data_IF_273364858022
#
_entry.id   IF_273364858022
#
_cell.length_a   1.000
_cell.length_b   1.000
_cell.length_c   1.000
_cell.angle_alpha   90.00
_cell.angle_beta   90.00
_cell.angle_gamma   90.00
#
_symmetry.space_group_name_H-M   'P 1'
#
loop_
_entity.id
_entity.type
_entity.pdbx_description
1 polymer ?
#
# COMPACT_ATOMS: atom_id res chain seq x y z
N UNK A 1 -75.20 -28.73 68.73
CA UNK A 1 -75.60 -28.68 67.25
C UNK A 1 -74.64 -27.95 67.27
N UNK A 2 -72.91 -28.41 66.95
CA UNK A 2 -72.71 -29.87 66.45
C UNK A 2 -73.25 -29.98 64.88
N UNK A 3 -72.47 -30.04 63.75
CA UNK A 3 -70.69 -30.41 63.82
C UNK A 3 -70.73 -30.22 61.83
N UNK A 4 -69.57 -30.17 61.12
CA UNK A 4 -68.24 -30.40 61.52
C UNK A 4 -66.72 -29.67 60.95
N UNK A 5 -65.93 -29.91 61.55
CA UNK A 5 -64.68 -29.65 60.64
C UNK A 5 -64.20 -31.03 60.64
N UNK A 6 -63.49 -31.84 59.69
CA UNK A 6 -62.22 -31.36 59.24
C UNK A 6 -62.38 -31.56 57.70
N UNK A 7 -60.93 -31.28 57.16
CA UNK A 7 -59.69 -31.60 56.70
C UNK A 7 -58.84 -31.12 55.94
N UNK A 8 -57.65 -31.35 56.35
CA UNK A 8 -56.90 -30.15 55.20
C UNK A 8 -55.70 -31.67 54.62
N UNK A 9 -55.69 -31.24 53.10
CA UNK A 9 -54.31 -31.90 52.33
C UNK A 9 -54.30 -31.01 51.15
N UNK A 10 -53.55 -30.37 50.71
CA UNK A 10 -52.07 -30.68 50.70
C UNK A 10 -51.19 -30.23 49.66
N UNK A 11 -50.19 -29.53 49.71
CA UNK A 11 -49.43 -28.56 49.27
C UNK A 11 -48.97 -28.78 48.18
N UNK A 12 -48.65 -27.49 47.02
CA UNK A 12 -47.71 -27.52 45.88
C UNK A 12 -47.18 -25.98 46.30
N UNK A 13 -45.71 -25.61 46.04
CA UNK A 13 -44.89 -25.00 46.47
C UNK A 13 -44.87 -23.36 45.58
N UNK A 14 -44.20 -22.52 46.28
CA UNK A 14 -43.27 -21.34 46.54
C UNK A 14 -42.37 -21.49 44.98
N UNK A 15 -41.70 -20.41 44.75
CA UNK A 15 -41.55 -19.16 45.43
C UNK A 15 -42.20 -17.65 44.65
N UNK A 16 -41.94 -16.59 45.62
CA UNK A 16 -41.89 -15.12 45.07
C UNK A 16 -40.45 -15.33 43.98
N UNK A 17 -40.44 -14.62 43.27
CA UNK A 17 -39.18 -13.10 42.94
C UNK A 17 -39.54 -12.30 42.19
N UNK A 18 -39.32 -11.03 43.41
CA UNK A 18 -38.46 -10.03 42.90
C UNK A 18 -38.57 -8.70 41.88
N UNK A 19 -38.89 -7.15 42.04
CA UNK A 19 -39.30 -6.47 41.31
C UNK A 19 -38.22 -5.91 40.61
N UNK A 20 -36.63 -6.80 40.35
CA UNK A 20 -35.87 -6.17 40.11
C UNK A 20 -35.34 -6.77 39.00
N UNK A 21 -34.63 -6.26 38.34
CA UNK A 21 -33.66 -5.96 37.15
C UNK A 21 -34.66 -6.70 35.51
N UNK A 22 -35.22 -5.35 34.95
CA UNK A 22 -34.92 -4.64 33.46
C UNK A 22 -34.35 -3.22 33.07
N UNK A 23 -33.04 -2.91 33.53
CA UNK A 23 -32.85 -1.88 33.60
C UNK A 23 -32.20 -2.08 32.62
N UNK A 24 -32.33 -2.38 31.06
CA UNK A 24 -31.57 -2.41 30.04
C UNK A 24 -30.57 -0.97 29.68
N UNK A 25 -29.76 -1.03 30.41
CA UNK A 25 -28.46 -0.13 30.09
C UNK A 25 -28.35 -0.17 28.56
N UNK A 26 -28.41 1.15 28.28
CA UNK A 26 -28.01 1.13 26.84
C UNK A 26 -26.47 0.35 26.48
N UNK A 27 -25.59 -0.36 25.88
CA UNK A 27 -24.45 -0.37 25.59
C UNK A 27 -24.40 0.92 26.07
N UNK A 28 -22.61 1.02 26.41
CA UNK A 28 -22.44 2.53 26.69
C UNK A 28 -21.82 2.84 25.11
N UNK A 29 -22.43 4.19 24.79
CA UNK A 29 -21.99 4.51 23.24
C UNK A 29 -20.51 5.06 22.96
N UNK A 30 -19.87 4.02 22.56
CA UNK A 30 -18.52 3.95 22.88
C UNK A 30 -17.67 4.81 21.72
N UNK A 31 -16.86 5.15 21.83
CA UNK A 31 -16.35 6.14 20.71
C UNK A 31 -16.13 5.15 19.32
N UNK A 32 -16.00 5.66 18.12
CA UNK A 32 -15.88 4.99 17.00
C UNK A 32 -14.38 5.49 16.53
N UNK A 33 -13.52 4.33 16.48
CA UNK A 33 -12.14 5.13 16.01
C UNK A 33 -12.38 5.04 14.23
N UNK A 34 -11.42 5.60 13.79
CA UNK A 34 -11.37 5.72 12.46
C UNK A 34 -9.72 5.36 11.95
N UNK A 35 -10.13 5.04 10.14
CA UNK A 35 -8.87 4.59 9.66
C UNK A 35 -8.49 5.60 8.84
N UNK A 36 -7.24 6.52 8.83
CA UNK A 36 -7.23 7.35 7.82
C UNK A 36 -5.84 7.14 7.39
N UNK A 37 -5.57 6.97 5.44
CA UNK A 37 -4.49 6.88 4.79
C UNK A 37 -3.78 7.76 4.90
N UNK A 38 -2.07 7.69 4.76
CA UNK A 38 -1.67 8.45 4.18
C UNK A 38 -0.33 8.34 3.29
N UNK A 39 -0.75 8.70 2.12
CA UNK A 39 -1.32 9.09 1.43
C UNK A 39 -2.84 8.72 1.41
N UNK A 40 -3.51 9.46 1.38
CA UNK A 40 -5.56 8.96 1.13
C UNK A 40 -5.66 8.39 0.29
N UNK A 41 -5.20 7.56 -0.47
CA UNK A 41 -5.37 6.83 -1.81
C UNK A 41 -5.81 5.17 -1.66
N UNK A 42 -7.09 4.70 -1.93
CA UNK A 42 -7.44 4.10 -1.76
C UNK A 42 -6.96 2.38 -2.73
N UNK A 43 -6.58 3.18 -3.47
CA UNK A 43 -5.67 2.47 -5.31
C UNK A 43 -4.59 2.42 -4.91
N UNK A 44 -3.76 1.85 -4.78
CA UNK A 44 -2.23 1.97 -4.43
C UNK A 44 -0.78 1.14 -5.60
N UNK A 45 0.13 1.86 -6.17
CA UNK A 45 0.71 0.69 -7.15
C UNK A 45 1.36 -0.38 -6.05
N UNK A 46 1.72 -1.66 -6.43
CA UNK A 46 2.87 -2.71 -6.37
C UNK A 46 4.26 -1.61 -5.84
N UNK A 47 4.52 -1.67 -4.49
CA UNK A 47 5.82 -1.69 -4.26
C UNK A 47 5.82 -0.34 -3.22
N UNK A 48 4.16 0.67 -3.72
CA UNK A 48 4.49 1.99 -2.90
C UNK A 48 4.71 1.84 -1.55
N UNK A 49 4.68 2.74 -0.48
CA UNK A 49 4.54 3.20 0.73
C UNK A 49 3.21 3.62 1.58
N UNK A 50 2.44 2.80 2.12
CA UNK A 50 1.45 3.65 2.45
C UNK A 50 1.62 3.38 4.14
N UNK A 51 0.85 4.79 5.05
CA UNK A 51 0.79 4.68 6.06
C UNK A 51 -0.40 4.92 6.68
N UNK A 52 -0.55 3.59 7.31
CA UNK A 52 -2.52 3.78 7.81
C UNK A 52 -1.99 4.22 9.29
N UNK A 53 -3.07 5.30 9.85
CA UNK A 53 -3.30 5.93 10.80
C UNK A 53 -4.93 5.62 11.40
N UNK A 54 -4.50 5.28 12.99
CA UNK A 54 -6.06 5.15 13.57
C UNK A 54 -6.22 6.12 14.37
N UNK A 55 -7.32 6.72 14.17
CA UNK A 55 -7.45 8.06 14.81
C UNK A 55 -8.95 7.11 16.00
N UNK A 56 -9.14 8.15 17.28
CA UNK A 56 -10.09 7.63 17.86
C UNK A 56 -10.17 8.11 19.16
N UNK A 57 -11.14 8.16 20.41
CA UNK A 57 -10.92 9.09 21.57
C UNK A 57 -10.35 7.87 22.57
N UNK A 58 -9.44 7.28 22.21
CA UNK A 58 -8.46 6.77 23.65
C UNK A 58 -7.86 7.73 24.16
N UNK A 59 -7.88 7.77 25.31
CA UNK A 59 -7.27 8.56 26.51
C UNK A 59 -5.55 8.38 25.94
N UNK A 60 -4.74 9.38 26.35
CA UNK A 60 -3.10 9.19 26.09
C UNK A 60 -2.40 8.22 26.97
N UNK A 61 -3.35 7.49 27.61
CA UNK A 61 -2.87 6.11 28.52
C UNK A 61 -2.83 5.44 28.01
N UNK A 62 -4.11 5.04 27.01
CA UNK A 62 -4.34 3.74 26.56
C UNK A 62 -3.89 4.31 25.23
N UNK A 63 -2.40 3.75 24.65
CA UNK A 63 -1.50 3.66 23.36
C UNK A 63 -2.07 2.83 22.38
N UNK A 64 -2.22 1.47 23.01
CA UNK A 64 -2.37 0.05 22.20
C UNK A 64 -3.66 0.16 21.25
N UNK A 65 -2.96 0.01 19.71
CA UNK A 65 -4.07 0.26 18.63
C UNK A 65 -3.97 -0.93 18.02
N UNK A 66 -4.98 -1.86 18.23
CA UNK A 66 -5.31 -3.23 17.32
C UNK A 66 -5.15 -3.05 15.73
N UNK A 67 -4.89 -3.68 15.16
CA UNK A 67 -5.26 -3.88 13.53
C UNK A 67 -5.48 -4.87 13.25
N UNK A 68 -7.03 -4.56 12.14
CA UNK A 68 -7.16 -6.05 11.46
C UNK A 68 -7.10 -6.12 10.02
N UNK A 69 -6.77 -6.92 9.08
CA UNK A 69 -6.43 -7.45 7.86
C UNK A 69 -7.59 -8.40 7.41
N UNK A 70 -8.67 -8.23 6.74
CA UNK A 70 -9.37 -9.53 6.50
C UNK A 70 -10.44 -9.65 7.33
N UNK A 71 -10.74 -8.75 8.55
CA UNK A 71 -10.81 -9.52 9.89
C UNK A 71 -9.76 -10.57 10.92
N UNK A 72 -8.59 -10.58 10.15
CA UNK A 72 -7.20 -11.02 11.16
C UNK A 72 -6.62 -10.02 11.60
N UNK A 73 -6.23 -10.09 13.00
CA UNK A 73 -5.63 -9.23 13.72
C UNK A 73 -4.30 -9.67 13.14
N UNK A 74 -3.99 -8.11 12.78
CA UNK A 74 -2.45 -7.77 12.59
C UNK A 74 -1.35 -8.10 14.33
N UNK A 75 -0.32 -8.62 14.58
CA UNK A 75 0.32 -8.59 15.61
C UNK A 75 0.99 -7.15 16.11
N UNK A 76 0.16 -5.39 16.02
CA UNK A 76 1.20 -4.99 16.25
C UNK A 76 -0.02 -3.92 16.67
N UNK A 77 0.93 -2.67 17.56
CA UNK A 77 -0.30 -2.22 18.56
C UNK A 77 -0.03 -0.69 18.27
N UNK A 78 0.85 -0.04 17.50
CA UNK A 78 1.37 0.90 17.19
C UNK A 78 -0.20 1.95 16.63
N UNK A 79 0.12 2.95 16.37
CA UNK A 79 -1.11 4.39 15.82
C UNK A 79 -0.91 4.32 14.47
N UNK A 80 0.68 4.39 13.90
CA UNK A 80 0.68 3.97 12.44
C UNK A 80 1.26 3.11 12.29
N UNK A 81 0.82 2.42 11.60
CA UNK A 81 1.05 0.95 10.72
C UNK A 81 1.98 1.75 9.28
N UNK A 82 2.86 0.92 8.63
CA UNK A 82 3.52 1.43 7.61
C UNK A 82 3.61 0.31 7.03
N UNK A 83 3.03 0.06 5.75
CA UNK A 83 2.80 -0.92 4.72
C UNK A 83 3.66 -1.13 3.57
N UNK A 84 4.33 -1.62 2.86
CA UNK A 84 5.01 -1.45 1.28
C UNK A 84 4.23 -2.43 0.68
N UNK A 85 3.47 -2.30 -0.11
CA UNK A 85 2.78 -2.98 -1.33
C UNK A 85 3.03 -3.92 -2.13
N UNK A 86 4.05 -4.57 -1.26
CA UNK A 86 4.86 -5.76 -2.35
C UNK A 86 4.06 -6.89 -2.87
N UNK A 87 3.05 -7.32 -2.45
CA UNK A 87 2.15 -8.15 -3.32
C UNK A 87 0.45 -7.82 -2.95
N UNK A 88 -0.20 -8.37 -4.06
CA UNK A 88 -1.74 -8.04 -4.67
C UNK A 88 -2.70 -8.89 -2.87
N UNK A 89 -1.99 -9.66 -2.06
CA UNK A 89 -2.18 -10.35 -0.68
C UNK A 89 -2.24 -8.92 0.00
N UNK A 90 -1.54 -7.61 -0.01
CA UNK A 90 -2.05 -6.51 0.68
C UNK A 90 -3.22 -5.78 0.78
N UNK A 91 -3.58 -6.14 -0.22
CA UNK A 91 -5.12 -5.31 -0.93
C UNK A 91 -6.45 -5.80 0.38
N UNK A 92 -7.17 -5.48 0.04
CA UNK A 92 -8.54 -5.90 1.26
C UNK A 92 -8.80 -4.93 2.44
N UNK A 93 -9.71 -5.23 3.54
CA UNK A 93 -10.41 -4.44 4.63
C UNK A 93 -9.94 -4.52 5.76
N UNK A 94 -9.38 -2.83 5.69
CA UNK A 94 -8.62 -2.49 7.09
C UNK A 94 -9.69 -1.96 8.21
N UNK A 95 -9.69 -2.25 9.68
CA UNK A 95 -9.73 -2.11 10.38
C UNK A 95 -9.01 -1.54 11.67
N UNK A 96 -9.63 -0.68 12.55
CA UNK A 96 -8.54 -0.63 13.83
C UNK A 96 -9.59 -0.17 14.94
N UNK A 97 -8.87 -0.56 16.08
CA UNK A 97 -9.27 -0.44 17.33
C UNK A 97 -8.76 0.03 18.35
N UNK A 98 -8.79 1.33 19.18
CA UNK A 98 -7.81 1.97 19.82
C UNK A 98 -8.61 1.75 21.32
N UNK A 99 -7.24 1.26 22.28
CA UNK A 99 -7.46 0.91 23.47
C UNK A 99 -8.98 0.36 23.73
N UNK A 100 -10.08 1.18 24.41
CA UNK A 100 -11.26 0.24 24.73
C UNK A 100 -12.25 0.88 23.49
N UNK A 101 -12.06 1.62 22.39
CA UNK A 101 -12.78 2.17 21.64
C UNK A 101 -13.67 1.37 20.99
N UNK A 102 -14.11 1.68 19.99
CA UNK A 102 -15.16 0.84 18.97
C UNK A 102 -14.66 0.61 18.06
N UNK A 103 -14.73 -0.57 17.08
CA UNK A 103 -13.51 -1.01 16.07
C UNK A 103 -14.50 -0.21 14.90
N UNK A 104 -13.26 0.23 14.22
CA UNK A 104 -13.24 1.35 13.29
C UNK A 104 -14.60 0.77 12.01
N UNK A 105 -14.63 1.77 11.16
CA UNK A 105 -15.49 1.63 9.89
C UNK A 105 -14.57 0.67 9.11
N UNK A 106 -14.54 0.08 8.23
CA UNK A 106 -13.98 -0.72 7.23
C UNK A 106 -13.13 0.07 6.13
N UNK A 107 -12.17 0.05 5.84
CA UNK A 107 -11.02 0.85 4.71
C UNK A 107 -11.00 -0.28 3.89
N UNK A 108 -11.18 -0.06 2.55
CA UNK A 108 -10.61 -0.84 1.31
C UNK A 108 -9.18 -0.20 1.15
N UNK A 109 -8.18 -1.15 0.77
CA UNK A 109 -7.19 -0.85 -0.06
C UNK A 109 -7.25 -1.72 -1.00
N UNK A 110 -6.72 -1.38 -2.42
CA UNK A 110 -6.68 -2.06 -3.60
C UNK A 110 -4.95 -1.61 -4.20
N UNK A 111 -4.65 -3.12 -4.26
CA UNK A 111 -3.16 -3.26 -5.12
C UNK A 111 -2.69 -3.55 -5.87
N UNK A 112 -2.47 -2.36 -7.01
CA UNK A 112 -2.39 -2.81 -8.65
C UNK A 112 -0.57 -2.86 -9.17
N UNK A 113 -0.60 -4.32 -9.72
CA UNK A 113 0.66 -4.05 -10.20
C UNK A 113 1.20 -2.72 -11.36
N UNK A 114 2.31 -2.43 -11.10
CA UNK A 114 2.80 -1.14 -11.56
C UNK A 114 3.22 -1.59 -13.35
N UNK A 115 2.34 -1.29 -14.17
CA UNK A 115 2.45 -1.00 -15.24
C UNK A 115 3.98 -0.71 -15.94
N UNK A 116 4.34 0.08 -15.60
CA UNK A 116 6.27 0.89 -15.76
C UNK A 116 7.03 -0.33 -15.06
N UNK A 117 7.02 -0.71 -14.31
CA UNK A 117 7.92 -1.89 -13.39
C UNK A 117 7.93 -2.89 -14.58
N UNK A 118 7.23 -3.46 -14.85
CA UNK A 118 6.66 -4.75 -16.05
C UNK A 118 7.34 -4.71 -17.38
N UNK A 119 7.54 -3.21 -18.00
CA UNK A 119 7.93 -2.68 -18.70
C UNK A 119 9.05 -2.29 -19.10
N UNK A 120 10.04 -1.75 -17.80
CA UNK A 120 11.26 -0.62 -18.12
C UNK A 120 11.99 -1.70 -17.55
N UNK A 121 12.47 -3.13 -16.91
CA UNK A 121 12.90 -4.11 -16.62
C UNK A 121 13.75 -4.52 -18.13
N UNK A 122 12.92 -4.79 -19.25
CA UNK A 122 13.88 -5.41 -20.27
C UNK A 122 13.87 -4.25 -21.79
N UNK A 123 12.25 -3.40 -21.92
CA UNK A 123 12.45 -2.89 -22.92
C UNK A 123 13.36 -1.69 -23.32
N UNK A 124 14.26 -1.51 -22.57
CA UNK A 124 14.76 -0.10 -22.50
C UNK A 124 15.93 -0.52 -23.57
N UNK A 125 16.64 -1.60 -23.65
CA UNK A 125 17.97 -1.81 -24.17
C UNK A 125 17.26 -2.07 -25.71
N UNK A 126 15.84 -2.43 -25.91
CA UNK A 126 15.49 -2.39 -27.37
C UNK A 126 15.73 -0.70 -28.41
N UNK A 127 15.62 -0.01 -27.47
CA UNK A 127 15.60 1.13 -27.83
C UNK A 127 17.17 1.96 -28.43
N UNK A 128 17.65 1.29 -27.51
CA UNK A 128 19.54 1.91 -27.49
C UNK A 128 20.10 1.33 -28.36
N UNK A 129 19.37 -0.04 -29.22
CA UNK A 129 20.07 -0.71 -30.20
C UNK A 129 19.96 -0.02 -31.44
N UNK A 130 19.12 0.58 -32.01
CA UNK A 130 18.68 1.29 -33.36
C UNK A 130 19.44 2.69 -33.39
N UNK A 131 19.29 3.17 -32.04
CA UNK A 131 19.75 4.61 -31.88
C UNK A 131 21.67 4.23 -32.06
N UNK A 132 22.40 3.10 -31.49
CA UNK A 132 23.83 3.06 -31.07
C UNK A 132 24.54 2.50 -33.26
N UNK A 133 23.24 1.72 -34.00
CA UNK A 133 23.52 1.47 -35.13
C UNK A 133 23.60 2.78 -35.54
N UNK A 134 22.38 3.67 -35.97
CA UNK A 134 22.50 5.15 -36.58
C UNK A 134 23.56 6.00 -36.44
N UNK A 135 24.08 6.28 -35.08
CA UNK A 135 25.12 6.73 -34.40
C UNK A 135 26.67 6.56 -34.57
N UNK A 136 26.60 4.87 -34.76
CA UNK A 136 28.32 3.84 -35.66
C UNK A 136 28.07 4.47 -37.03
N UNK A 137 27.01 3.90 -38.09
CA UNK A 137 26.89 4.16 -39.26
C UNK A 137 27.46 5.74 -39.49
N UNK A 138 26.92 7.09 -39.00
CA UNK A 138 26.69 8.56 -38.83
C UNK A 138 28.66 8.25 -38.54
N UNK A 139 29.46 7.95 -37.72
CA UNK A 139 30.61 8.12 -37.15
C UNK A 139 31.64 7.62 -38.37
N UNK A 140 31.20 6.46 -39.33
CA UNK A 140 32.04 5.71 -39.98
C UNK A 140 31.46 6.77 -41.56
N UNK A 141 30.70 7.34 -41.55
CA UNK A 141 30.32 8.04 -42.81
C UNK A 141 31.31 9.52 -42.46
N UNK A 142 31.39 9.87 -41.78
CA UNK A 142 31.84 11.11 -41.07
C UNK A 142 33.49 11.31 -41.56
N UNK A 143 34.08 10.10 -40.70
CA UNK A 143 35.32 9.48 -40.30
C UNK A 143 35.83 8.99 -42.04
N UNK A 144 35.03 8.41 -42.49
CA UNK A 144 35.60 8.48 -43.74
C UNK A 144 35.71 9.39 -44.71
N UNK A 145 34.74 10.57 -44.77
CA UNK A 145 34.44 11.21 -45.60
C UNK A 145 36.05 12.06 -44.82
N UNK A 146 36.06 12.63 -44.05
CA UNK A 146 36.96 13.19 -43.40
C UNK A 146 38.43 12.63 -43.83
N UNK A 147 38.65 11.58 -43.73
CA UNK A 147 40.15 10.14 -44.20
C UNK A 147 40.20 10.91 -45.90
N UNK A 148 38.54 10.67 -46.99
CA UNK A 148 39.06 10.73 -48.15
C UNK A 148 39.45 12.34 -48.36
N UNK A 149 38.57 13.20 -47.57
CA UNK A 149 39.44 14.76 -48.01
C UNK A 149 40.46 14.65 -47.78
N UNK A 150 41.09 14.39 -46.23
CA UNK A 150 42.30 14.85 -45.85
C UNK A 150 43.31 14.02 -47.06
N UNK A 151 42.84 13.09 -47.68
CA UNK A 151 43.82 12.23 -48.35
C UNK A 151 44.09 12.87 -49.31
N UNK A 152 42.88 13.19 -50.29
CA UNK A 152 42.75 14.34 -51.27
C UNK A 152 43.33 15.60 -51.29
N UNK A 153 43.39 16.48 -50.13
CA UNK A 153 43.88 17.73 -50.10
C UNK A 153 45.37 17.02 -49.87
N UNK A 154 45.70 16.40 -49.24
CA UNK A 154 47.50 15.93 -49.30
C UNK A 154 48.01 15.57 -50.30
N UNK A 155 47.44 14.80 -51.07
CA UNK A 155 47.65 14.24 -52.72
C UNK A 155 47.10 15.93 -53.74
N UNK A 156 46.80 16.80 -53.28
CA UNK A 156 46.45 17.59 -53.93
C UNK A 156 48.25 18.48 -53.93
N UNK A 157 48.36 18.75 -51.84
CA UNK A 157 49.15 19.42 -51.92
C UNK A 157 51.08 18.58 -52.24
N UNK A 158 51.28 17.70 -52.67
CA UNK A 158 51.90 16.78 -53.08
C UNK A 158 52.12 17.08 -54.19
N UNK A 159 51.10 16.80 -54.93
CA UNK A 159 51.03 17.29 -56.58
C UNK A 159 51.43 18.80 -57.61
N UNK A 160 51.18 19.61 -56.30
CA UNK A 160 51.16 21.41 -55.82
C UNK A 160 53.13 21.47 -55.81
N UNK A 161 53.37 20.52 -54.87
CA UNK A 161 55.00 20.87 -54.47
C UNK A 161 55.72 21.29 -56.00
N UNK A 162 56.42 22.01 -56.15
CA UNK A 162 57.61 22.81 -57.40
C UNK A 162 58.38 21.47 -57.24
N UNK A 163 58.96 20.68 -58.74
CA UNK A 163 59.98 19.91 -58.64
C UNK A 163 61.13 21.03 -58.74
N UNK A 164 61.76 21.42 -57.67
CA UNK A 164 62.80 22.49 -57.50
C UNK A 164 63.67 22.33 -56.01
N UNK A 165 63.97 20.78 -55.82
CA UNK A 165 64.80 20.93 -54.75
C UNK A 165 65.50 19.24 -55.01
N UNK A 166 66.67 19.46 -56.08
CA UNK A 166 67.52 18.74 -56.25
C UNK A 166 68.55 19.48 -57.05
N UNK A 167 69.71 19.81 -56.16
CA UNK A 167 70.69 20.30 -56.09
C UNK A 167 71.18 20.27 -54.63
#
# INVERSE_FOLDING_TARGET
MEHTIPVLAGGKAEPTKDPFLLFSTPPASLSKSVVTLYPPWLHVLKDDLVSLRCEGSGTPEDKSTLWLHNDTTIPVLIQDYNITANNISYSGKYQCQRGQSALSEPVRLEVFPDPSSSTSSSSKIWYYIPFYLVMGILFTVDTGLYFTLKREINSRKIRRRPLTRWR
#
